data_IF_667934760943
#
_entry.id   IF_667934760943
#
_cell.length_a   1.000
_cell.length_b   1.000
_cell.length_c   1.000
_cell.angle_alpha   90.00
_cell.angle_beta   90.00
_cell.angle_gamma   90.00
#
_symmetry.space_group_name_H-M   'P 1'
#
loop_
_entity.id
_entity.type
_entity.pdbx_description
1 polymer ?
#
# COMPACT_ATOMS: atom_id res chain seq x y z
N UNK A 1 -14.34 -24.16 29.28
CA UNK A 1 -14.87 -23.47 27.49
C UNK A 1 -16.10 -24.70 27.34
N UNK A 2 -17.50 -24.04 27.05
CA UNK A 2 -18.53 -25.22 26.86
C UNK A 2 -18.45 -25.60 25.78
N UNK A 3 -18.40 -26.68 25.32
CA UNK A 3 -18.37 -27.75 24.22
C UNK A 3 -19.58 -27.22 23.31
N UNK A 4 -20.62 -26.90 23.73
CA UNK A 4 -21.19 -26.43 22.71
C UNK A 4 -21.41 -25.17 21.55
N UNK A 5 -20.58 -23.82 22.35
CA UNK A 5 -20.13 -22.73 21.66
C UNK A 5 -18.79 -23.44 20.67
N UNK A 6 -18.34 -24.05 21.26
CA UNK A 6 -16.71 -24.69 19.94
C UNK A 6 -17.64 -25.50 18.80
N UNK A 7 -18.38 -26.23 19.02
CA UNK A 7 -19.15 -26.86 17.78
C UNK A 7 -19.60 -25.40 17.33
N UNK A 8 -20.53 -24.52 17.42
CA UNK A 8 -21.23 -23.67 17.08
C UNK A 8 -20.13 -22.58 16.17
N UNK A 9 -18.86 -22.38 17.36
CA UNK A 9 -17.86 -21.46 16.28
C UNK A 9 -17.38 -22.10 15.15
N UNK A 10 -16.90 -23.23 15.10
CA UNK A 10 -16.80 -24.23 14.25
C UNK A 10 -17.83 -24.53 13.02
N UNK A 11 -18.89 -24.44 13.19
CA UNK A 11 -19.70 -24.50 12.17
C UNK A 11 -19.64 -23.08 11.33
N UNK A 12 -19.59 -21.75 11.74
CA UNK A 12 -19.72 -20.67 11.78
C UNK A 12 -18.45 -20.24 10.84
N UNK A 13 -17.17 -21.17 11.03
CA UNK A 13 -15.84 -20.97 10.33
C UNK A 13 -16.29 -22.13 8.62
N UNK A 14 -16.78 -23.11 9.28
CA UNK A 14 -17.42 -24.15 7.91
C UNK A 14 -18.19 -23.62 6.84
N UNK A 15 -19.33 -22.79 7.17
CA UNK A 15 -20.39 -21.86 6.99
C UNK A 15 -19.68 -20.81 5.27
N UNK A 16 -18.42 -19.77 6.35
CA UNK A 16 -17.78 -19.16 5.43
C UNK A 16 -16.89 -20.42 4.49
N UNK A 17 -16.24 -21.24 5.09
CA UNK A 17 -15.40 -21.75 3.55
C UNK A 17 -16.25 -21.99 2.65
N UNK A 18 -17.17 -22.59 2.81
CA UNK A 18 -18.52 -23.27 2.42
C UNK A 18 -19.20 -22.25 1.13
N UNK A 19 -19.12 -21.16 1.70
CA UNK A 19 -19.84 -19.89 0.90
C UNK A 19 -18.39 -19.25 0.17
N UNK A 20 -17.34 -19.12 0.49
CA UNK A 20 -16.08 -18.77 -0.81
C UNK A 20 -15.58 -19.56 -1.25
N UNK A 21 -16.03 -21.34 -1.35
CA UNK A 21 -16.17 -22.44 -2.22
C UNK A 21 -17.23 -22.36 -3.45
N UNK A 22 -18.21 -22.30 -2.97
CA UNK A 22 -19.55 -22.12 -3.77
C UNK A 22 -19.59 -20.93 -4.86
N UNK A 23 -18.94 -19.58 -4.24
CA UNK A 23 -19.04 -18.67 -4.96
C UNK A 23 -17.23 -18.40 -6.16
N UNK A 24 -16.65 -19.56 -5.80
CA UNK A 24 -15.69 -20.26 -6.56
C UNK A 24 -14.47 -18.69 -6.40
N UNK A 25 -15.01 -18.24 -5.49
CA UNK A 25 -13.81 -16.88 -4.43
C UNK A 25 -12.33 -17.36 -4.59
N UNK A 26 -11.54 -16.55 -5.65
CA UNK A 26 -9.90 -17.30 -5.17
C UNK A 26 -9.41 -16.54 -3.83
N UNK A 27 -9.16 -17.87 -3.19
CA UNK A 27 -8.74 -17.29 -1.78
C UNK A 27 -7.62 -17.06 -1.25
N UNK A 28 -6.78 -16.76 -2.13
CA UNK A 28 -5.15 -16.19 -2.47
C UNK A 28 -5.63 -14.82 -2.24
N UNK A 29 -6.44 -14.30 -3.02
CA UNK A 29 -6.40 -12.58 -3.48
C UNK A 29 -7.60 -12.15 -1.97
N UNK A 30 -7.24 -10.67 -2.00
CA UNK A 30 -8.15 -10.27 -0.88
C UNK A 30 -10.12 -10.35 -1.56
N UNK A 31 -10.58 -10.70 -0.94
CA UNK A 31 -11.97 -11.29 -0.73
C UNK A 31 -12.83 -9.82 -1.57
N UNK A 32 -13.77 -9.89 -2.84
CA UNK A 32 -14.44 -8.49 -3.00
C UNK A 32 -15.70 -8.75 -2.10
N UNK A 33 -15.46 -8.84 -0.92
CA UNK A 33 -17.10 -8.30 -0.34
C UNK A 33 -18.64 -7.83 -0.47
N UNK A 34 -18.16 -6.51 -1.65
CA UNK A 34 -19.57 -5.85 -2.13
C UNK A 34 -19.62 -6.61 -2.98
N UNK A 35 -18.97 -7.26 -3.86
CA UNK A 35 -19.08 -8.48 -5.38
C UNK A 35 -19.62 -9.74 -4.82
N UNK A 36 -19.39 -9.95 -3.29
CA UNK A 36 -20.31 -11.42 -2.96
C UNK A 36 -21.75 -11.12 -2.30
N UNK A 37 -21.62 -9.71 -1.98
CA UNK A 37 -23.24 -9.43 -1.79
C UNK A 37 -24.05 -9.33 -3.04
N UNK A 38 -23.50 -9.04 -3.95
CA UNK A 38 -24.22 -8.68 -5.36
C UNK A 38 -24.92 -10.35 -5.89
N UNK A 39 -23.40 -11.25 -6.06
CA UNK A 39 -23.75 -12.55 -6.35
C UNK A 39 -24.61 -12.88 -5.27
N UNK A 40 -25.03 -13.10 -3.80
CA UNK A 40 -25.96 -13.62 -3.08
C UNK A 40 -27.28 -12.84 -3.68
N UNK A 41 -27.59 -11.84 -4.25
CA UNK A 41 -28.43 -11.72 -4.63
C UNK A 41 -29.07 -10.70 -3.87
N UNK A 42 -28.33 -10.10 -2.64
CA UNK A 42 -28.94 -9.49 -1.99
C UNK A 42 -27.89 -7.49 -2.14
N UNK A 43 -29.25 -6.63 -1.79
CA UNK A 43 -29.63 -5.01 -2.28
C UNK A 43 -28.08 -4.29 -0.96
N UNK A 44 -26.97 -4.17 -1.84
CA UNK A 44 -26.13 -3.11 -1.93
C UNK A 44 -26.85 -2.27 -1.04
N UNK A 45 -26.60 -0.92 -0.03
CA UNK A 45 -26.96 0.04 0.04
C UNK A 45 -26.00 0.80 1.34
N UNK A 46 -25.44 1.85 0.63
CA UNK A 46 -24.68 2.61 1.68
C UNK A 46 -25.27 3.77 1.67
N UNK A 47 -24.72 4.78 2.93
CA UNK A 47 -26.16 5.81 3.37
C UNK A 47 -24.88 6.16 4.75
N UNK A 48 -24.72 7.65 5.04
CA UNK A 48 -24.28 8.06 6.06
C UNK A 48 -25.11 7.39 7.75
N UNK A 49 -24.18 7.00 8.63
CA UNK A 49 -25.35 6.45 9.41
C UNK A 49 -24.32 6.35 11.23
N UNK A 50 -24.95 7.43 11.66
CA UNK A 50 -24.34 7.91 13.18
C UNK A 50 -23.64 6.84 14.42
N UNK A 51 -24.81 6.05 14.09
CA UNK A 51 -24.69 4.74 15.12
C UNK A 51 -24.37 3.75 14.48
N UNK A 52 -25.15 3.04 14.06
CA UNK A 52 -24.96 1.78 12.73
C UNK A 52 -23.98 2.01 12.00
N UNK A 53 -23.26 0.68 12.41
CA UNK A 53 -21.96 0.56 11.48
C UNK A 53 -22.76 -0.19 9.93
N UNK A 54 -23.87 -1.30 10.16
CA UNK A 54 -24.29 -2.21 9.19
C UNK A 54 -25.31 -2.59 9.50
N UNK A 55 -26.26 -3.27 8.97
CA UNK A 55 -27.26 -4.15 9.30
C UNK A 55 -27.92 -4.80 8.00
N UNK A 56 -28.62 -5.87 8.08
CA UNK A 56 -28.98 -6.60 7.42
C UNK A 56 -30.82 -6.26 7.78
N UNK A 57 -31.56 -6.22 6.61
CA UNK A 57 -32.64 -5.86 5.75
C UNK A 57 -33.52 -7.55 5.81
N UNK A 58 -34.50 -7.70 6.13
CA UNK A 58 -34.63 -9.59 6.34
C UNK A 58 -35.51 -9.56 5.07
N UNK A 59 -36.33 -8.13 4.72
CA UNK A 59 -37.78 -7.90 3.44
C UNK A 59 -37.37 -7.85 2.09
N UNK A 60 -38.27 -8.40 1.49
CA UNK A 60 -37.83 -9.16 0.00
C UNK A 60 -36.77 -9.93 -0.33
N UNK A 61 -35.91 -9.74 -1.20
CA UNK A 61 -35.13 -9.82 -1.24
C UNK A 61 -34.01 -10.10 -1.01
N UNK A 62 -33.83 -9.40 0.64
CA UNK A 62 -32.77 -8.98 1.71
C UNK A 62 -31.77 -8.26 1.11
N UNK A 63 -31.13 -7.35 1.78
CA UNK A 63 -30.39 -6.13 1.53
C UNK A 63 -29.37 -6.22 3.05
N UNK A 64 -28.23 -5.58 2.50
CA UNK A 64 -27.23 -4.79 3.52
C UNK A 64 -26.95 -3.37 3.19
N UNK A 65 -26.78 -2.74 4.62
CA UNK A 65 -27.10 -1.69 4.67
C UNK A 65 -25.33 -1.20 5.43
N UNK A 66 -24.16 -0.56 5.00
CA UNK A 66 -23.49 0.24 5.74
C UNK A 66 -23.23 1.50 5.23
N UNK A 67 -22.76 2.10 6.55
CA UNK A 67 -22.16 3.29 7.02
C UNK A 67 -20.80 3.46 5.88
N UNK A 68 -21.36 4.95 5.38
CA UNK A 68 -20.06 6.23 4.48
C UNK A 68 -19.22 6.73 5.43
N UNK A 69 -19.57 7.11 6.93
CA UNK A 69 -18.69 7.60 7.65
C UNK A 69 -17.45 6.81 8.31
N UNK A 70 -16.93 5.25 7.87
CA UNK A 70 -16.19 4.64 8.17
C UNK A 70 -15.14 4.41 7.28
N UNK A 71 -13.99 4.02 7.12
CA UNK A 71 -12.76 3.64 6.52
C UNK A 71 -13.10 2.49 5.88
N UNK A 72 -12.61 2.12 4.64
CA UNK A 72 -13.23 0.93 3.97
C UNK A 72 -12.69 -0.15 4.16
N UNK A 73 -11.82 -0.17 5.31
CA UNK A 73 -11.89 -1.75 5.84
C UNK A 73 -12.64 -2.09 7.04
N UNK A 74 -13.41 -0.85 7.66
CA UNK A 74 -14.31 -1.26 8.44
C UNK A 74 -15.84 -1.63 7.55
N UNK A 75 -16.03 -0.66 6.58
CA UNK A 75 -17.08 -0.99 5.64
C UNK A 75 -16.96 -2.35 4.86
N UNK A 76 -15.72 -3.19 5.10
CA UNK A 76 -15.59 -4.47 4.39
C UNK A 76 -15.57 -5.63 5.14
N UNK A 77 -15.08 -5.32 6.62
CA UNK A 77 -15.75 -5.79 7.97
C UNK A 77 -16.96 -6.23 8.10
N UNK A 78 -17.86 -5.33 7.84
CA UNK A 78 -19.25 -4.40 8.42
C UNK A 78 -19.84 -5.05 7.12
N UNK A 79 -19.39 -5.63 6.11
CA UNK A 79 -20.11 -6.44 5.11
C UNK A 79 -19.99 -7.69 5.47
N UNK A 80 -18.83 -8.21 5.38
CA UNK A 80 -18.79 -9.85 6.03
C UNK A 80 -19.35 -10.07 7.24
N UNK A 81 -19.75 -9.25 8.44
CA UNK A 81 -19.94 -9.30 9.38
C UNK A 81 -21.82 -9.66 9.03
N UNK A 82 -22.29 -8.79 8.45
CA UNK A 82 -23.50 -8.64 7.93
C UNK A 82 -24.03 -9.96 6.95
N UNK A 83 -22.95 -10.56 5.81
CA UNK A 83 -23.20 -11.57 5.13
C UNK A 83 -23.26 -12.87 6.61
N UNK A 84 -22.88 -13.07 7.57
CA UNK A 84 -22.30 -13.86 8.41
C UNK A 84 -23.68 -14.01 9.40
N UNK A 85 -24.31 -12.92 9.42
CA UNK A 85 -25.66 -13.01 10.25
C UNK A 85 -26.92 -13.60 8.58
N UNK A 86 -26.66 -13.14 7.55
CA UNK A 86 -27.70 -13.52 7.19
C UNK A 86 -27.07 -15.22 6.32
N UNK A 87 -26.06 -15.81 6.74
CA UNK A 87 -25.58 -17.00 6.64
C UNK A 87 -25.93 -17.79 7.39
N UNK A 88 -25.48 -17.23 8.64
CA UNK A 88 -26.12 -18.42 9.88
C UNK A 88 -27.47 -18.19 10.41
N UNK A 89 -28.38 -17.28 9.99
CA UNK A 89 -29.29 -17.65 10.46
C UNK A 89 -30.46 -18.13 9.20
N UNK A 90 -30.30 -17.67 7.73
CA UNK A 90 -30.82 -18.41 6.81
C UNK A 90 -30.75 -19.58 7.47
N UNK A 91 -29.63 -20.42 7.27
CA UNK A 91 -29.20 -21.62 7.50
C UNK A 91 -29.53 -22.20 8.77
N UNK A 92 -29.91 -21.70 10.29
CA UNK A 92 -30.18 -22.11 11.01
C UNK A 92 -31.81 -23.42 11.07
N UNK A 93 -32.77 -22.78 10.12
CA UNK A 93 -33.61 -23.74 9.91
C UNK A 93 -33.47 -25.10 9.08
N UNK A 94 -31.84 -24.99 8.85
CA UNK A 94 -31.89 -26.23 7.95
C UNK A 94 -31.17 -26.99 9.10
N UNK A 95 -31.05 -26.60 10.63
CA UNK A 95 -29.68 -26.85 11.43
C UNK A 95 -30.26 -27.52 12.33
N UNK A 96 -31.25 -27.30 12.76
CA UNK A 96 -32.52 -27.84 14.16
C UNK A 96 -32.01 -29.46 13.59
N UNK A 97 -31.10 -29.93 13.99
CA UNK A 97 -31.42 -31.65 14.54
C UNK A 97 -31.45 -31.59 15.52
N UNK A 98 -32.24 -32.43 16.21
CA UNK A 98 -32.86 -33.09 17.35
C UNK A 98 -32.45 -32.96 18.80
N UNK A 99 -31.16 -32.30 18.82
CA UNK A 99 -29.55 -32.32 19.60
C UNK A 99 -29.15 -30.68 19.87
N UNK A 100 -29.50 -29.95 19.11
CA UNK A 100 -29.41 -28.66 19.55
C UNK A 100 -30.36 -27.88 19.98
N UNK A 101 -31.26 -27.85 20.75
CA UNK A 101 -32.52 -27.14 21.21
C UNK A 101 -32.62 -26.20 22.16
N UNK A 102 -31.45 -25.56 21.94
CA UNK A 102 -30.98 -24.09 22.54
C UNK A 102 -30.67 -23.17 21.41
N UNK A 103 -31.50 -22.11 20.80
CA UNK A 103 -30.73 -21.01 19.94
C UNK A 103 -29.87 -20.26 20.79
N UNK A 104 -28.83 -19.59 20.17
CA UNK A 104 -27.73 -19.14 20.66
C UNK A 104 -28.85 -17.59 20.90
N UNK A 105 -27.96 -17.02 22.44
CA UNK A 105 -28.08 -16.00 22.52
C UNK A 105 -27.82 -14.91 21.51
N UNK A 106 -28.27 -13.60 22.00
CA UNK A 106 -27.70 -12.09 21.12
C UNK A 106 -26.16 -12.35 21.08
N UNK A 107 -25.42 -12.77 22.12
CA UNK A 107 -23.95 -12.27 21.93
C UNK A 107 -23.52 -13.29 21.56
N UNK A 108 -24.06 -14.65 21.53
CA UNK A 108 -23.06 -15.70 21.13
C UNK A 108 -23.72 -15.69 19.48
N UNK A 109 -24.69 -14.78 18.87
CA UNK A 109 -24.96 -14.82 17.20
C UNK A 109 -23.69 -13.97 16.97
N UNK A 110 -23.84 -12.36 17.77
CA UNK A 110 -22.92 -11.63 17.29
C UNK A 110 -21.19 -12.24 17.05
N UNK A 111 -20.94 -13.14 17.94
CA UNK A 111 -19.61 -13.64 18.00
C UNK A 111 -19.28 -14.58 17.18
N UNK A 112 -20.08 -15.20 16.84
CA UNK A 112 -20.21 -16.22 15.46
C UNK A 112 -20.74 -15.71 13.83
N UNK A 113 -20.80 -14.05 14.00
CA UNK A 113 -20.76 -13.79 13.06
C UNK A 113 -19.53 -12.90 12.87
N UNK A 114 -18.95 -12.35 13.83
CA UNK A 114 -17.78 -12.37 13.92
C UNK A 114 -16.47 -13.16 13.33
N UNK A 115 -16.54 -14.15 14.07
CA UNK A 115 -15.79 -15.63 13.39
C UNK A 115 -15.88 -15.73 11.82
N UNK A 116 -17.14 -16.08 11.30
CA UNK A 116 -17.76 -16.13 10.01
C UNK A 116 -16.85 -14.81 9.20
N UNK A 117 -16.93 -13.50 9.63
CA UNK A 117 -16.31 -12.37 8.93
C UNK A 117 -15.00 -12.25 8.93
N UNK A 118 -14.19 -12.87 10.24
CA UNK A 118 -12.92 -13.15 9.99
C UNK A 118 -12.64 -14.22 9.38
N UNK A 119 -12.80 -15.23 9.23
CA UNK A 119 -12.47 -16.28 8.38
C UNK A 119 -12.82 -15.57 6.86
N UNK A 120 -13.90 -15.38 6.43
CA UNK A 120 -14.29 -15.06 5.35
C UNK A 120 -13.78 -13.72 4.31
N UNK A 121 -12.86 -12.81 5.07
CA UNK A 121 -12.19 -11.83 4.61
C UNK A 121 -10.51 -12.03 4.81
N UNK A 122 -10.40 -13.25 5.79
CA UNK A 122 -8.82 -14.00 5.57
C UNK A 122 -8.70 -15.67 5.86
N UNK A 123 -9.07 -15.74 4.38
CA UNK A 123 -9.14 -16.95 4.22
C UNK A 123 -7.43 -17.84 4.95
N UNK A 124 -7.18 -19.51 5.23
CA UNK A 124 -5.86 -19.31 5.52
C UNK A 124 -5.13 -19.43 4.21
N UNK A 125 -5.60 -19.84 2.63
CA UNK A 125 -5.14 -19.57 1.55
C UNK A 125 -4.02 -17.54 1.44
N UNK A 126 -5.09 -16.77 1.77
CA UNK A 126 -4.58 -15.46 1.46
C UNK A 126 -3.81 -15.29 2.49
N UNK A 127 -3.77 -15.51 4.25
CA UNK A 127 -3.07 -15.44 4.82
C UNK A 127 -1.77 -16.04 4.79
N UNK A 128 -1.08 -16.90 4.44
CA UNK A 128 -0.33 -18.40 4.31
C UNK A 128 0.67 -17.15 2.93
N UNK A 129 -0.56 -16.74 1.99
CA UNK A 129 0.19 -16.30 0.97
C UNK A 129 0.86 -14.67 0.96
N UNK A 130 0.10 -14.00 1.63
CA UNK A 130 0.60 -12.60 2.18
C UNK A 130 1.63 -12.69 3.46
N UNK A 131 1.53 -13.79 4.11
CA UNK A 131 2.54 -13.99 5.48
C UNK A 131 4.16 -13.98 4.47
N UNK A 132 4.07 -15.03 4.04
CA UNK A 132 5.12 -15.38 2.66
C UNK A 132 5.50 -14.47 2.24
N UNK A 133 4.89 -13.51 1.53
CA UNK A 133 5.27 -12.19 0.50
C UNK A 133 6.04 -11.45 1.52
N UNK A 134 5.82 -10.87 2.79
CA UNK A 134 6.26 -10.13 3.64
C UNK A 134 7.35 -10.57 4.45
N UNK A 135 7.51 -12.12 4.65
CA UNK A 135 8.33 -12.71 5.30
C UNK A 135 8.13 -13.31 6.73
N UNK A 136 6.92 -13.42 6.92
CA UNK A 136 6.27 -13.43 8.30
C UNK A 136 6.39 -14.65 8.53
N UNK A 137 7.18 -15.33 9.88
CA UNK A 137 7.19 -16.11 10.32
C UNK A 137 7.47 -16.89 11.69
N UNK A 138 6.96 -17.46 12.27
CA UNK A 138 5.91 -17.98 13.39
C UNK A 138 7.44 -17.92 14.30
N UNK A 139 8.46 -18.12 13.96
CA UNK A 139 9.81 -18.86 14.68
C UNK A 139 10.63 -17.36 14.96
N UNK A 140 10.63 -16.01 13.52
CA UNK A 140 11.29 -15.18 13.44
C UNK A 140 10.73 -14.11 14.42
N UNK A 141 11.22 -12.40 14.46
CA UNK A 141 10.74 -11.22 14.79
C UNK A 141 10.06 -10.70 13.57
N UNK A 142 8.62 -10.74 14.16
CA UNK A 142 7.81 -9.98 13.38
C UNK A 142 7.54 -8.61 13.35
N UNK A 143 8.42 -7.34 12.39
CA UNK A 143 7.96 -6.36 12.93
C UNK A 143 6.98 -5.64 12.60
N UNK A 144 6.62 -4.07 12.98
CA UNK A 144 5.40 -3.76 13.09
C UNK A 144 5.11 -3.51 11.55
N UNK A 145 6.04 -3.01 11.09
CA UNK A 145 5.57 -2.87 9.31
C UNK A 145 5.32 -3.89 8.58
N UNK A 146 6.30 -5.26 8.67
CA UNK A 146 5.46 -6.83 8.16
C UNK A 146 3.85 -6.76 8.61
N UNK A 147 4.07 -6.60 9.92
CA UNK A 147 2.43 -6.94 10.29
C UNK A 147 1.53 -5.90 9.35
N UNK A 148 2.01 -4.69 9.90
CA UNK A 148 0.74 -3.79 8.68
C UNK A 148 0.73 -4.15 7.12
N UNK A 149 1.52 -3.88 6.21
CA UNK A 149 1.75 -4.42 4.69
C UNK A 149 1.14 -5.67 4.87
N UNK A 150 1.00 -6.80 5.46
CA UNK A 150 0.28 -8.03 5.78
C UNK A 150 -1.33 -7.38 5.72
N UNK A 151 -1.63 -6.34 6.54
CA UNK A 151 -3.30 -6.04 7.29
C UNK A 151 -3.46 -5.29 5.22
N UNK A 152 -3.05 -4.17 5.57
CA UNK A 152 -2.94 -3.61 3.57
C UNK A 152 -3.34 -4.18 2.76
N UNK A 153 -2.66 -5.29 2.78
CA UNK A 153 -2.75 -6.25 1.19
C UNK A 153 -3.60 -7.15 1.68
N UNK A 154 -4.40 -7.62 2.82
CA UNK A 154 -5.23 -8.41 3.01
C UNK A 154 -6.75 -7.08 3.05
N UNK A 155 -6.13 -6.16 3.16
CA UNK A 155 -7.57 -5.32 3.19
C UNK A 155 -8.97 -5.21 4.27
N UNK A 156 -7.76 -5.30 5.65
CA UNK A 156 -8.62 -5.51 6.91
C UNK A 156 -7.86 -4.66 7.76
N UNK A 157 -8.55 -4.47 8.76
CA UNK A 157 -7.84 -3.37 9.79
C UNK A 157 -6.16 -4.34 10.74
N UNK A 158 -5.75 -3.72 11.35
CA UNK A 158 -4.31 -4.05 11.63
C UNK A 158 -4.47 -5.42 12.46
N UNK A 159 -5.27 -5.28 13.46
CA UNK A 159 -5.89 -6.03 14.53
C UNK A 159 -6.52 -7.05 14.12
N UNK A 160 -7.58 -6.84 12.83
CA UNK A 160 -7.89 -8.11 12.46
C UNK A 160 -6.98 -8.81 12.31
N UNK A 161 -6.00 -8.40 11.25
CA UNK A 161 -5.13 -9.11 10.52
C UNK A 161 -3.89 -9.88 11.75
N UNK A 162 -3.93 -9.39 12.56
CA UNK A 162 -2.91 -9.91 13.78
C UNK A 162 -3.94 -10.74 14.70
N UNK A 163 -5.10 -11.07 14.91
CA UNK A 163 -5.90 -11.86 15.65
C UNK A 163 -5.80 -13.24 14.80
N UNK A 164 -6.08 -12.92 13.58
CA UNK A 164 -6.50 -13.88 12.82
C UNK A 164 -4.85 -14.83 12.09
N UNK A 165 -3.78 -14.09 11.99
CA UNK A 165 -2.58 -15.02 12.13
C UNK A 165 -2.21 -15.51 13.09
N UNK A 166 -2.85 -15.13 14.24
CA UNK A 166 -2.40 -15.78 15.74
C UNK A 166 -3.36 -16.82 15.78
N UNK A 167 -4.47 -16.70 15.04
CA UNK A 167 -5.88 -17.97 14.99
C UNK A 167 -5.42 -18.74 13.99
N UNK A 168 -4.38 -18.65 13.41
CA UNK A 168 -3.78 -19.27 12.31
C UNK A 168 -2.60 -19.83 12.26
N UNK A 169 -2.32 -19.75 13.43
CA UNK A 169 -0.88 -19.51 13.82
C UNK A 169 0.42 -19.75 12.97
N UNK A 170 0.28 -18.22 12.38
CA UNK A 170 1.10 -17.46 11.62
C UNK A 170 2.51 -16.89 12.47
N UNK A 171 1.40 -16.10 13.89
CA UNK A 171 2.58 -15.79 14.66
C UNK A 171 1.92 -16.25 16.11
N UNK A 172 2.94 -15.93 16.70
CA UNK A 172 2.57 -16.34 17.96
C UNK A 172 1.78 -15.56 18.97
N UNK A 173 0.80 -16.16 19.74
CA UNK A 173 0.57 -15.22 21.21
C UNK A 173 1.39 -14.02 21.62
N UNK A 174 2.03 -14.23 21.75
CA UNK A 174 3.25 -13.33 22.58
C UNK A 174 3.49 -12.11 21.11
N UNK A 175 3.70 -12.20 20.23
CA UNK A 175 3.85 -11.60 19.40
C UNK A 175 2.75 -10.69 18.83
N UNK A 176 1.82 -11.53 18.63
CA UNK A 176 -0.22 -10.56 18.45
C UNK A 176 0.36 -9.53 19.26
N UNK A 177 0.30 -10.11 20.85
CA UNK A 177 0.10 -8.96 22.06
C UNK A 177 1.52 -7.93 21.92
N UNK A 178 2.38 -8.31 21.46
CA UNK A 178 3.20 -7.18 21.50
C UNK A 178 3.53 -6.57 20.37
N UNK A 179 2.61 -7.10 18.86
CA UNK A 179 2.49 -5.86 17.88
C UNK A 179 1.34 -5.24 18.37
N UNK A 180 0.10 -5.54 18.94
CA UNK A 180 -1.21 -4.80 19.40
C UNK A 180 -0.45 -3.70 19.89
N UNK A 181 0.10 -3.86 21.02
CA UNK A 181 1.01 -2.43 21.41
C UNK A 181 1.40 -1.39 20.55
N UNK A 182 1.82 -1.55 19.39
CA UNK A 182 2.07 -0.10 18.57
C UNK A 182 0.73 -0.17 17.86
N UNK A 183 1.24 0.64 17.75
CA UNK A 183 0.10 1.89 16.70
C UNK A 183 0.17 2.24 15.66
N UNK A 184 -1.05 1.59 14.25
CA UNK A 184 -0.42 1.44 12.75
C UNK A 184 -0.01 2.64 12.74
N UNK A 185 -0.14 3.84 13.08
CA UNK A 185 0.62 4.78 12.63
C UNK A 185 2.01 5.25 12.34
N UNK A 186 2.64 4.26 13.54
CA UNK A 186 3.83 4.10 13.82
C UNK A 186 4.66 3.48 12.55
N UNK A 187 4.50 1.92 12.39
CA UNK A 187 4.25 1.07 11.38
C UNK A 187 4.33 1.74 10.18
N UNK A 188 3.75 2.95 9.94
CA UNK A 188 3.36 3.45 8.88
C UNK A 188 4.45 4.69 8.33
N UNK A 189 4.80 5.60 9.50
CA UNK A 189 6.04 6.35 9.76
C UNK A 189 7.29 5.70 9.65
N UNK A 190 7.57 4.53 10.12
CA UNK A 190 8.81 3.24 9.99
C UNK A 190 9.26 2.85 8.46
N UNK A 191 7.96 2.89 7.76
CA UNK A 191 8.19 2.14 6.18
C UNK A 191 8.18 3.78 5.47
N UNK A 192 7.71 4.38 5.97
CA UNK A 192 8.05 6.43 5.09
C UNK A 192 9.42 7.05 6.00
N UNK A 193 9.86 6.23 6.16
CA UNK A 193 11.40 6.71 6.91
C UNK A 193 11.08 8.29 8.00
N UNK A 194 10.30 7.84 8.90
CA UNK A 194 9.72 8.77 10.07
C UNK A 194 8.91 10.08 9.73
N UNK A 195 8.33 9.80 7.31
CA UNK A 195 7.28 10.80 7.20
C UNK A 195 6.16 10.16 7.77
N UNK A 196 5.40 10.97 7.86
CA UNK A 196 4.06 10.55 8.63
C UNK A 196 3.12 11.43 7.35
N UNK A 197 2.11 10.46 6.72
CA UNK A 197 0.81 10.40 5.80
C UNK A 197 -0.17 11.56 6.37
N UNK A 198 -0.21 12.38 5.20
CA UNK A 198 -0.98 13.95 5.57
C UNK A 198 -2.40 13.51 6.10
N UNK A 199 -3.04 12.08 5.60
CA UNK A 199 -4.23 11.61 5.99
C UNK A 199 -3.72 10.92 6.96
N UNK A 200 -3.72 10.76 7.86
CA UNK A 200 -3.16 9.63 9.09
C UNK A 200 -3.88 8.59 8.70
N UNK A 201 -5.50 8.22 7.75
CA UNK A 201 -6.15 6.85 7.93
C UNK A 201 -5.73 6.59 6.81
N UNK A 202 -4.62 7.14 5.80
CA UNK A 202 -4.15 6.94 4.26
C UNK A 202 -3.70 5.47 4.75
N UNK A 203 -3.62 4.63 3.37
CA UNK A 203 -2.75 3.47 3.17
C UNK A 203 -1.64 4.22 2.45
N UNK A 204 -0.61 3.13 2.90
CA UNK A 204 0.83 3.26 2.82
C UNK A 204 1.62 2.41 1.78
N UNK A 205 2.18 2.70 0.64
CA UNK A 205 2.21 1.81 -0.52
C UNK A 205 3.87 1.80 -0.73
N UNK A 206 4.67 1.41 -0.27
CA UNK A 206 6.34 1.66 -0.49
C UNK A 206 6.74 0.51 -1.80
N UNK A 207 7.14 1.94 -2.74
CA UNK A 207 8.45 1.01 -3.62
C UNK A 207 9.08 1.14 -3.82
N UNK A 208 10.74 0.18 -4.65
CA UNK A 208 12.46 0.14 -4.59
C UNK A 208 12.57 0.24 -5.80
N UNK A 209 14.25 -0.14 -6.04
CA UNK A 209 14.63 -0.32 -6.99
C UNK A 209 14.23 -1.51 -7.10
N UNK A 210 13.60 -2.89 -6.73
CA UNK A 210 12.96 -4.06 -6.95
C UNK A 210 13.14 -4.14 -8.72
N UNK A 211 12.28 -3.94 -9.32
CA UNK A 211 11.51 -3.46 -10.51
C UNK A 211 11.51 -2.22 -11.11
N UNK A 212 12.11 -1.91 -12.41
CA UNK A 212 12.16 -0.28 -13.10
C UNK A 212 10.78 0.14 -13.26
N UNK A 213 10.03 -0.73 -13.45
CA UNK A 213 8.32 0.04 -13.74
C UNK A 213 7.94 -1.29 -12.59
N UNK A 214 7.09 -0.37 -12.14
CA UNK A 214 5.80 -0.93 -11.16
C UNK A 214 4.71 -0.16 -11.09
N UNK A 215 3.52 -1.17 -10.80
CA UNK A 215 2.09 -0.56 -10.79
C UNK A 215 1.40 -0.63 -9.37
N UNK A 216 0.64 0.03 -9.38
CA UNK A 216 0.01 -0.22 -7.83
C UNK A 216 -1.11 0.42 -8.15
N UNK A 217 -2.36 -0.24 -7.11
CA UNK A 217 -4.12 0.12 -7.28
C UNK A 217 -3.79 1.03 -5.86
N UNK A 218 -4.39 1.99 -5.82
CA UNK A 218 -4.02 2.70 -4.22
C UNK A 218 -5.54 3.40 -4.48
N UNK A 219 -5.93 3.53 -3.02
CA UNK A 219 -7.17 4.32 -3.12
C UNK A 219 -7.19 6.19 -3.25
N UNK A 220 -7.78 6.81 -2.92
CA UNK A 220 -7.20 8.37 -3.04
C UNK A 220 -7.32 8.35 -1.36
N UNK A 221 -6.13 9.57 -1.32
CA UNK A 221 -5.63 9.42 -0.36
C UNK A 221 -4.32 8.99 0.24
N UNK A 222 -4.36 7.26 -0.08
CA UNK A 222 -3.22 6.97 0.10
C UNK A 222 -2.31 7.57 -0.33
N UNK A 223 -1.19 7.39 0.31
CA UNK A 223 0.65 7.74 -0.12
C UNK A 223 1.04 6.71 -0.49
N UNK A 224 1.84 6.90 -1.72
CA UNK A 224 3.05 5.84 -2.14
C UNK A 224 4.56 6.72 -2.26
N UNK A 225 5.02 5.56 -0.74
CA UNK A 225 6.98 5.78 -0.75
C UNK A 225 7.34 5.23 -1.22
N UNK A 226 8.58 6.40 -2.32
CA UNK A 226 9.65 5.74 -3.25
C UNK A 226 10.43 5.67 -2.67
N UNK A 227 11.45 4.78 -2.60
CA UNK A 227 13.00 4.90 -2.10
C UNK A 227 13.65 4.38 -2.88
N UNK A 228 14.62 5.13 -3.71
CA UNK A 228 16.00 5.01 -4.43
C UNK A 228 17.34 5.33 -4.04
N UNK A 229 18.25 3.88 -3.84
CA UNK A 229 19.45 4.84 -4.00
C UNK A 229 19.87 6.06 -4.70
N UNK A 230 20.46 6.55 -3.95
CA UNK A 230 20.94 7.76 -4.89
C UNK A 230 22.89 8.31 -4.46
N UNK A 231 23.74 8.22 -5.51
CA UNK A 231 24.97 8.57 -5.16
C UNK A 231 25.48 10.00 -5.54
N UNK A 232 24.73 10.68 -4.92
CA UNK A 232 25.15 12.49 -5.25
C UNK A 232 26.72 12.83 -5.87
N UNK A 233 28.21 12.07 -5.13
CA UNK A 233 29.53 12.09 -5.39
C UNK A 233 29.61 11.31 -6.80
N UNK A 234 28.83 10.84 -7.29
CA UNK A 234 29.34 10.73 -8.50
C UNK A 234 28.69 11.78 -9.93
N UNK A 235 28.33 12.46 -8.86
CA UNK A 235 27.69 13.82 -9.74
C UNK A 235 25.90 13.32 -10.26
N UNK A 236 25.54 11.88 -10.04
CA UNK A 236 24.11 11.66 -10.60
C UNK A 236 22.92 11.71 -9.69
N UNK A 237 21.98 11.92 -9.95
CA UNK A 237 20.46 12.21 -9.29
C UNK A 237 19.30 11.84 -9.79
N UNK A 238 18.60 11.38 -9.23
CA UNK A 238 17.23 11.29 -9.47
C UNK A 238 16.34 12.16 -9.99
N UNK A 239 16.15 12.78 -10.95
CA UNK A 239 15.37 14.12 -11.45
C UNK A 239 13.99 13.64 -11.86
N UNK A 240 12.73 14.12 -11.56
CA UNK A 240 11.04 14.79 -11.97
C UNK A 240 11.46 14.48 -13.65
N UNK A 241 9.82 14.83 -14.25
CA UNK A 241 10.21 14.82 -15.71
C UNK A 241 10.37 16.52 -15.44
N UNK A 242 9.62 17.18 -14.88
CA UNK A 242 10.25 18.66 -14.72
C UNK A 242 11.43 19.01 -14.89
N UNK A 243 12.22 18.50 -13.52
CA UNK A 243 14.08 18.93 -13.57
C UNK A 243 14.91 18.17 -14.59
N UNK A 244 13.93 16.86 -15.13
CA UNK A 244 14.70 16.64 -16.39
C UNK A 244 14.45 17.28 -17.46
N UNK A 245 13.38 17.30 -18.23
CA UNK A 245 12.89 18.68 -18.89
C UNK A 245 13.53 19.95 -19.14
N UNK A 246 13.68 20.48 -17.85
CA UNK A 246 14.71 21.61 -17.37
C UNK A 246 16.00 21.63 -17.41
N UNK A 247 16.59 20.18 -17.38
CA UNK A 247 17.74 19.70 -17.39
C UNK A 247 18.26 20.02 -19.27
N UNK A 248 17.43 19.11 -19.84
CA UNK A 248 18.37 19.30 -21.21
C UNK A 248 17.60 20.47 -21.95
N UNK A 249 16.78 21.52 -21.69
CA UNK A 249 16.45 22.81 -22.14
C UNK A 249 18.22 23.88 -21.43
N UNK A 250 18.99 23.15 -20.65
CA UNK A 250 20.36 24.32 -19.95
C UNK A 250 21.17 24.08 -21.86
N UNK A 251 21.19 25.49 -21.94
CA UNK A 251 21.99 25.88 -22.67
C UNK A 251 23.72 26.02 -21.93
N UNK A 252 24.83 25.15 -22.68
CA UNK A 252 25.90 24.76 -22.16
C UNK A 252 26.85 26.65 -22.10
N UNK A 253 26.94 27.07 -20.82
CA UNK A 253 27.43 28.66 -20.52
C UNK A 253 28.59 28.78 -21.31
N UNK A 254 29.35 29.52 -22.38
CA UNK A 254 30.67 29.25 -22.69
C UNK A 254 31.56 29.85 -21.77
N UNK A 255 32.49 29.03 -21.61
CA UNK A 255 33.87 28.88 -20.53
C UNK A 255 34.30 30.38 -20.86
N UNK A 256 34.12 30.97 -19.70
CA UNK A 256 34.53 32.72 -19.41
C UNK A 256 36.23 32.55 -19.97
N UNK A 257 36.00 33.53 -21.06
CA UNK A 257 37.44 34.17 -21.45
C UNK A 257 38.67 33.82 -20.14
N UNK A 258 39.82 33.28 -20.71
CA UNK A 258 41.13 33.19 -20.07
C UNK A 258 40.95 34.30 -19.19
N UNK A 259 41.61 34.44 -17.97
CA UNK A 259 42.21 35.32 -17.07
C UNK A 259 43.00 36.19 -17.99
N UNK A 260 42.83 37.20 -18.38
CA UNK A 260 43.68 38.24 -18.67
C UNK A 260 44.87 38.17 -18.40
N UNK A 261 46.03 37.68 -18.86
CA UNK A 261 47.29 38.15 -17.90
C UNK A 261 48.10 39.07 -17.92
N UNK A 262 47.18 39.94 -16.96
CA UNK A 262 47.85 41.59 -16.25
C UNK A 262 49.13 41.25 -16.02
N UNK A 263 50.24 41.47 -16.89
CA UNK A 263 51.64 41.42 -16.84
C UNK A 263 52.07 42.84 -15.71
N UNK A 264 51.37 43.27 -14.34
CA UNK A 264 51.83 44.41 -14.08
C UNK A 264 50.77 44.20 -12.42
N UNK A 265 51.66 44.55 -11.37
CA UNK A 265 51.66 45.10 -10.62
C UNK A 265 50.58 44.93 -9.28
N UNK A 266 50.15 44.05 -8.28
CA UNK A 266 49.69 44.09 -6.94
C UNK A 266 49.16 45.34 -6.42
N UNK A 267 47.50 44.98 -6.29
CA UNK A 267 47.11 45.85 -5.13
C UNK A 267 45.85 45.03 -4.51
N UNK A 268 46.26 45.41 -3.03
CA UNK A 268 45.39 44.25 -1.86
C UNK A 268 44.07 44.17 -2.02
N UNK A 269 43.78 43.10 -1.06
CA UNK A 269 42.61 42.47 -1.42
C UNK A 269 41.05 42.94 -0.75
N UNK A 270 40.03 41.85 -1.08
CA UNK A 270 39.15 42.32 -0.43
C UNK A 270 38.26 40.70 -0.38
N UNK A 271 38.65 40.81 0.77
CA UNK A 271 37.99 39.63 1.63
C UNK A 271 36.25 39.68 1.73
N UNK A 272 35.18 39.39 0.98
CA UNK A 272 33.79 39.24 1.13
C UNK A 272 33.48 37.92 1.57
N UNK A 273 32.73 38.06 3.27
CA UNK A 273 32.55 36.77 3.35
C UNK A 273 30.99 35.95 2.30
N UNK A 274 31.65 34.20 2.91
CA UNK A 274 30.45 33.72 1.79
C UNK A 274 29.32 33.84 2.81
N UNK A 275 28.06 34.66 1.87
CA UNK A 275 26.84 34.48 2.47
C UNK A 275 26.17 32.92 2.72
N UNK A 276 25.99 32.19 3.29
CA UNK A 276 25.54 31.36 4.23
C UNK A 276 23.55 31.24 3.17
N UNK A 277 23.85 31.00 2.32
CA UNK A 277 22.50 30.72 1.99
C UNK A 277 21.55 30.09 2.38
N UNK A 278 20.57 30.23 2.93
CA UNK A 278 19.96 29.74 3.82
C UNK A 278 18.91 28.68 3.33
N UNK A 279 18.94 27.22 3.45
CA UNK A 279 18.09 26.46 2.69
C UNK A 279 16.37 26.76 2.27
N UNK A 280 16.46 27.48 1.55
CA UNK A 280 14.49 27.50 0.91
C UNK A 280 14.35 26.08 0.71
N UNK A 281 13.04 25.82 1.45
CA UNK A 281 12.20 24.58 1.08
C UNK A 281 11.83 24.74 -0.68
N UNK A 282 12.72 23.58 -0.95
CA UNK A 282 12.55 22.99 -2.96
C UNK A 282 10.85 23.05 -2.70
N UNK A 283 10.75 24.10 -4.52
CA UNK A 283 9.39 24.36 -4.86
C UNK A 283 8.83 22.78 -4.97
N UNK A 284 7.77 22.70 -4.83
CA UNK A 284 6.55 21.59 -4.84
C UNK A 284 6.36 21.29 -6.63
N UNK A 285 7.04 20.22 -6.79
CA UNK A 285 7.03 20.08 -8.29
C UNK A 285 5.68 19.42 -8.52
N UNK A 286 4.85 19.66 -9.73
CA UNK A 286 3.65 19.49 -9.97
C UNK A 286 3.66 17.65 -10.15
N UNK A 287 2.98 17.01 -9.51
CA UNK A 287 2.26 16.20 -10.30
C UNK A 287 1.12 16.21 -10.55
N UNK A 288 1.25 15.22 -12.34
CA UNK A 288 -0.21 15.52 -12.68
C UNK A 288 -1.24 14.79 -12.84
N UNK A 289 -2.31 14.90 -12.96
CA UNK A 289 -3.74 14.54 -12.79
C UNK A 289 -4.01 13.95 -12.19
N UNK A 290 -3.74 13.23 -11.17
CA UNK A 290 -3.86 12.06 -9.70
C UNK A 290 -2.87 11.97 -8.49
N UNK A 291 -1.62 12.22 -9.06
CA UNK A 291 -0.88 12.15 -7.62
C UNK A 291 0.23 13.82 -7.43
N UNK A 292 0.36 13.83 -6.36
CA UNK A 292 0.68 14.60 -5.74
C UNK A 292 2.28 14.28 -4.92
N UNK A 293 3.53 15.23 -5.53
CA UNK A 293 4.32 15.27 -4.50
C UNK A 293 4.32 15.91 -3.22
N UNK A 294 4.03 15.18 -1.78
CA UNK A 294 4.00 15.73 -0.46
C UNK A 294 5.30 15.62 -0.32
N UNK A 295 6.19 14.80 -0.46
CA UNK A 295 7.47 15.10 0.46
C UNK A 295 8.56 14.67 -0.40
N UNK A 296 9.78 15.35 -0.25
CA UNK A 296 11.15 14.81 -1.38
C UNK A 296 12.11 15.04 -0.02
N UNK A 297 13.36 14.01 0.55
CA UNK A 297 14.20 13.92 0.86
C UNK A 297 15.36 13.12 0.01
N UNK A 298 16.86 13.42 0.66
CA UNK A 298 17.97 12.76 0.53
C UNK A 298 18.72 12.89 1.57
N UNK A 299 18.87 11.41 2.40
CA UNK A 299 19.85 11.04 3.48
C UNK A 299 20.82 10.83 3.29
N UNK A 300 22.02 11.48 3.26
CA UNK A 300 23.25 10.51 3.39
C UNK A 300 23.83 9.55 3.66
N UNK A 301 24.54 8.73 3.92
CA UNK A 301 24.22 7.43 4.60
C UNK A 301 24.91 6.07 4.21
N UNK A 302 25.54 5.06 4.14
CA UNK A 302 25.51 3.90 3.92
C UNK A 302 24.11 3.24 4.15
N UNK A 303 23.17 3.67 3.10
CA UNK A 303 22.07 2.55 2.55
C UNK A 303 22.14 1.56 2.80
N UNK A 304 21.18 0.53 3.53
CA UNK A 304 21.31 -1.07 3.69
C UNK A 304 21.26 -1.59 1.98
N UNK A 305 21.89 -1.26 1.24
CA UNK A 305 22.25 -1.44 0.35
C UNK A 305 23.47 -2.51 0.44
N UNK A 306 23.50 -3.93 0.88
CA UNK A 306 24.58 -4.89 0.99
C UNK A 306 25.33 -4.06 -0.34
N UNK A 307 26.81 -4.28 0.34
CA UNK A 307 27.65 -3.69 -1.15
C UNK A 307 27.68 -4.50 -2.54
N UNK A 308 27.23 -5.89 -2.45
CA UNK A 308 27.27 -6.25 -3.46
C UNK A 308 25.78 -6.00 -4.45
N UNK A 309 24.57 -4.82 -3.85
CA UNK A 309 23.89 -4.39 -4.51
C UNK A 309 24.03 -3.02 -5.45
N UNK A 310 24.99 -2.63 -4.85
CA UNK A 310 25.33 -1.31 -5.55
C UNK A 310 26.41 -1.57 -6.56
N UNK A 311 27.07 -2.63 -6.53
CA UNK A 311 27.76 -3.54 -7.82
C UNK A 311 26.66 -3.83 -8.75
N UNK A 312 25.86 -4.87 -8.53
CA UNK A 312 24.91 -5.41 -9.18
C UNK A 312 23.80 -4.23 -9.83
N UNK A 313 23.59 -3.44 -9.11
CA UNK A 313 23.22 -1.95 -9.65
C UNK A 313 23.82 -1.36 -10.89
N UNK A 314 24.98 -1.45 -10.52
CA UNK A 314 25.99 -0.67 -11.19
C UNK A 314 26.76 -1.56 -12.68
N UNK A 315 26.45 -2.48 -12.60
CA UNK A 315 26.62 -3.53 -13.39
C UNK A 315 25.01 -3.96 -14.03
N UNK A 316 23.88 -4.05 -13.86
CA UNK A 316 22.72 -3.96 -14.07
C UNK A 316 22.51 -2.62 -15.50
N UNK A 317 22.68 -1.47 -14.70
CA UNK A 317 23.26 -0.81 -15.30
C UNK A 317 24.16 -0.18 -16.60
N UNK A 318 25.45 -1.37 -16.30
CA UNK A 318 26.55 -1.08 -17.30
C UNK A 318 26.32 -2.31 -18.34
N UNK A 319 26.08 -3.46 -18.07
CA UNK A 319 25.16 -4.55 -18.25
C UNK A 319 24.13 -4.59 -19.28
N UNK A 320 23.13 -3.91 -19.71
CA UNK A 320 22.01 -3.45 -20.07
C UNK A 320 22.45 -3.10 -21.96
N UNK A 321 23.88 -3.17 -22.39
CA UNK A 321 24.65 -3.20 -23.15
C UNK A 321 24.71 -4.60 -24.00
N UNK A 322 24.46 -5.98 -23.09
CA UNK A 322 24.66 -6.98 -23.65
C UNK A 322 23.73 -7.91 -22.76
N UNK A 323 22.68 -8.88 -23.58
CA UNK A 323 21.79 -10.00 -23.29
C UNK A 323 22.22 -11.07 -22.12
N UNK A 324 21.02 -11.34 -22.21
CA UNK A 324 20.56 -12.70 -21.48
C UNK A 324 20.52 -12.91 -20.06
N UNK A 325 19.20 -13.52 -19.82
CA UNK A 325 18.85 -13.82 -18.34
C UNK A 325 19.44 -14.02 -17.28
N UNK A 326 19.43 -13.65 -15.86
CA UNK A 326 19.07 -14.30 -14.98
C UNK A 326 18.98 -14.00 -13.80
N UNK A 327 17.83 -15.00 -12.92
CA UNK A 327 16.86 -14.64 -11.84
C UNK A 327 18.28 -14.24 -10.82
N UNK A 328 17.88 -13.57 -9.85
CA UNK A 328 18.88 -13.41 -8.65
C UNK A 328 18.35 -14.19 -7.37
N UNK A 329 19.09 -15.38 -6.84
CA UNK A 329 18.94 -15.79 -5.41
C UNK A 329 19.60 -15.25 -4.51
N UNK A 330 18.64 -14.93 -3.12
CA UNK A 330 19.31 -14.16 -2.11
C UNK A 330 19.45 -15.05 -1.32
N UNK A 331 20.85 -14.64 -0.57
CA UNK A 331 21.52 -14.98 0.50
C UNK A 331 22.43 -14.36 1.69
N UNK A 332 22.50 -14.07 2.40
CA UNK A 332 23.72 -13.68 3.61
C UNK A 332 24.14 -12.20 3.46
N UNK A 333 24.69 -10.96 3.86
CA UNK A 333 24.71 -11.36 5.86
C UNK A 333 24.67 -9.33 6.01
N UNK A 334 24.67 -9.31 7.24
CA UNK A 334 24.21 -7.62 7.96
C UNK A 334 25.50 -7.25 8.71
N UNK A 335 26.34 -6.50 7.38
CA UNK A 335 27.46 -5.34 8.45
C UNK A 335 27.16 -3.88 9.24
N UNK A 336 27.43 -4.29 10.48
CA UNK A 336 27.87 -2.81 11.44
C UNK A 336 28.25 -1.64 11.14
N UNK A 337 27.78 -0.23 11.30
CA UNK A 337 28.60 0.41 10.63
C UNK A 337 29.20 1.49 11.52
N UNK A 338 30.24 1.35 11.32
CA UNK A 338 31.43 2.38 12.05
C UNK A 338 32.09 3.26 11.12
N UNK A 339 31.56 5.03 11.48
CA UNK A 339 31.80 6.33 10.39
C UNK A 339 31.44 6.44 9.03
N UNK A 340 30.32 7.28 8.59
CA UNK A 340 30.14 8.02 7.48
C UNK A 340 31.47 8.11 6.79
N UNK A 341 31.52 7.54 5.66
CA UNK A 341 33.03 7.35 4.37
C UNK A 341 32.56 8.54 3.70
N UNK A 342 33.58 9.66 2.78
CA UNK A 342 33.16 10.58 1.79
C UNK A 342 33.24 9.68 0.61
N UNK A 343 31.81 9.88 0.05
CA UNK A 343 31.27 9.23 -1.21
C UNK A 343 30.60 7.55 -0.83
N UNK A 344 30.01 7.94 0.17
CA UNK A 344 28.71 6.84 0.50
C UNK A 344 27.39 7.19 -0.49
N UNK A 345 26.69 6.11 -0.69
CA UNK A 345 25.85 6.19 -1.38
C UNK A 345 24.49 6.47 -0.54
N UNK A 346 24.29 7.34 -0.15
CA UNK A 346 22.64 7.74 0.21
C UNK A 346 21.33 7.45 -0.30
N UNK A 347 20.46 7.83 0.20
CA UNK A 347 18.97 7.60 0.08
C UNK A 347 18.44 8.17 -0.38
N UNK A 348 17.45 8.70 -1.61
CA UNK A 348 16.54 9.45 -1.65
C UNK A 348 14.81 8.73 -1.60
N UNK A 349 14.07 9.46 -0.76
CA UNK A 349 13.14 9.24 -0.75
C UNK A 349 11.55 10.41 -1.22
N UNK A 350 10.57 9.45 -1.22
CA UNK A 350 9.69 10.51 -1.82
C UNK A 350 7.78 10.41 -1.46
N UNK A 351 7.34 10.95 -1.09
CA UNK A 351 6.35 10.20 -0.54
C UNK A 351 5.15 11.13 -1.91
N UNK A 352 4.26 10.56 -2.62
CA UNK A 352 3.48 10.76 -3.31
C UNK A 352 1.75 10.52 -3.18
N UNK A 353 1.61 11.43 -2.97
CA UNK A 353 -0.60 11.26 -2.32
C UNK A 353 -1.56 11.12 -3.59
N UNK A 354 -2.32 10.53 -3.76
CA UNK A 354 -3.51 9.66 -4.78
C UNK A 354 -4.45 11.30 -4.28
N UNK A 355 -4.64 11.63 -5.45
CA UNK A 355 -5.77 13.34 -4.74
C UNK A 355 -6.48 13.27 -5.72
N UNK A 356 -6.90 12.67 -6.88
CA UNK A 356 -7.81 12.54 -7.73
C UNK A 356 -7.89 10.75 -8.54
N UNK A 357 -9.15 10.68 -8.81
CA UNK A 357 -9.49 9.07 -9.64
C UNK A 357 -8.80 9.77 -11.06
N UNK A 358 -7.81 8.23 -11.15
CA UNK A 358 -7.13 8.05 -12.62
C UNK A 358 -6.34 7.10 -12.64
N UNK A 359 -5.81 6.58 -14.05
CA UNK A 359 -4.51 6.73 -14.36
C UNK A 359 -3.59 7.56 -13.63
N UNK A 360 -2.17 7.44 -13.69
CA UNK A 360 -0.78 8.44 -13.51
C UNK A 360 0.44 7.69 -13.84
N UNK A 361 1.02 7.88 -14.20
CA UNK A 361 2.66 7.81 -14.52
C UNK A 361 3.35 8.48 -14.03
N UNK A 362 4.16 8.52 -13.02
CA UNK A 362 5.11 9.15 -12.50
C UNK A 362 6.64 8.46 -12.70
N UNK A 363 7.42 9.24 -13.68
CA UNK A 363 8.95 9.11 -14.08
C UNK A 363 10.24 9.85 -13.09
N UNK A 364 11.08 9.03 -12.77
CA UNK A 364 11.89 9.94 -12.09
C UNK A 364 13.45 8.79 -13.29
N UNK A 365 14.12 10.25 -13.48
CA UNK A 365 15.58 9.83 -14.38
C UNK A 365 16.74 9.96 -13.99
N UNK A 366 17.62 8.75 -13.77
CA UNK A 366 18.87 9.41 -13.06
C UNK A 366 19.99 9.56 -13.69
N UNK A 367 20.32 11.11 -13.38
CA UNK A 367 20.89 11.86 -14.72
C UNK A 367 21.56 12.84 -14.15
N UNK A 368 23.00 12.70 -14.72
CA UNK A 368 23.80 14.24 -14.55
C UNK A 368 23.61 15.83 -14.53
N UNK A 369 23.06 16.12 -13.47
CA UNK A 369 21.99 17.51 -13.78
C UNK A 369 22.73 18.53 -14.76
N UNK A 370 23.75 18.56 -14.59
CA UNK A 370 25.00 19.52 -15.18
C UNK A 370 25.14 19.04 -16.92
N UNK A 371 24.73 17.70 -17.02
CA UNK A 371 25.06 17.14 -18.55
C UNK A 371 23.62 17.58 -19.69
N UNK A 372 23.48 18.58 -20.02
CA UNK A 372 22.19 18.46 -20.49
C UNK A 372 21.92 17.52 -22.18
N UNK A 373 22.92 17.19 -22.40
CA UNK A 373 22.85 16.56 -23.68
C UNK A 373 23.35 14.74 -23.76
N UNK A 374 23.52 14.20 -21.94
CA UNK A 374 23.43 13.31 -21.97
C UNK A 374 21.98 12.37 -21.54
N UNK A 375 21.81 11.46 -22.06
CA UNK A 375 20.51 10.84 -21.77
C UNK A 375 20.69 10.30 -20.53
N UNK A 376 19.54 10.16 -19.82
CA UNK A 376 19.24 9.72 -18.09
C UNK A 376 20.28 8.17 -18.24
N UNK A 377 20.44 7.60 -17.43
CA UNK A 377 21.63 6.46 -16.93
C UNK A 377 20.40 5.46 -16.58
N UNK A 378 19.01 5.56 -16.10
CA UNK A 378 18.41 5.06 -15.57
C UNK A 378 16.81 5.52 -15.66
N UNK A 379 15.82 5.14 -16.02
CA UNK A 379 14.28 5.05 -15.72
C UNK A 379 13.39 4.71 -14.52
N UNK A 380 12.99 4.95 -13.26
CA UNK A 380 12.14 4.24 -12.55
C UNK A 380 10.68 4.85 -13.02
N UNK A 381 9.69 3.74 -13.16
CA UNK A 381 8.52 4.59 -13.56
C UNK A 381 7.31 3.63 -12.84
N UNK A 382 6.61 4.57 -12.19
CA UNK A 382 5.27 4.01 -11.07
C UNK A 382 4.03 4.61 -12.04
N UNK A 383 3.19 3.42 -12.44
CA UNK A 383 2.23 3.80 -12.76
C UNK A 383 1.06 3.38 -11.98
N UNK A 384 0.39 4.66 -11.12
CA UNK A 384 -0.67 4.07 -10.17
C UNK A 384 -1.95 4.40 -10.95
N UNK A 385 -2.74 3.33 -10.92
CA UNK A 385 -4.22 3.20 -10.56
C UNK A 385 -5.29 3.56 -9.55
N UNK A 386 -5.04 5.39 -9.40
CA UNK A 386 -6.07 5.86 -8.56
C UNK A 386 -7.46 5.46 -8.58
N UNK A 387 -8.42 4.38 -7.24
CA UNK A 387 -9.65 4.13 -7.20
C UNK A 387 -10.27 5.48 -5.87
N UNK A 388 -11.24 6.00 -6.25
CA UNK A 388 -12.79 6.19 -5.48
C UNK A 388 -13.02 5.39 -4.27
N UNK A 389 -13.43 5.48 -2.99
CA UNK A 389 -14.16 5.10 -1.93
C UNK A 389 -15.23 4.02 -2.39
N UNK A 390 -15.16 2.57 -1.94
CA UNK A 390 -15.99 1.69 -2.43
C UNK A 390 -17.39 2.33 -2.74
N UNK A 391 -17.94 3.09 -1.39
CA UNK A 391 -19.56 3.54 -1.52
C UNK A 391 -19.26 4.58 -3.08
N UNK A 392 -18.26 4.90 -3.25
CA UNK A 392 -18.30 5.86 -4.60
C UNK A 392 -18.45 4.87 -5.80
N UNK A 393 -17.50 4.02 -5.96
CA UNK A 393 -17.83 2.95 -6.75
C UNK A 393 -18.81 2.50 -6.77
N UNK A 394 -19.45 1.84 -6.34
CA UNK A 394 -20.83 1.16 -5.71
C UNK A 394 -21.94 1.90 -6.49
N UNK A 395 -22.04 3.43 -6.02
CA UNK A 395 -23.12 4.25 -6.66
C UNK A 395 -22.89 4.42 -8.19
N UNK A 396 -21.56 4.57 -8.45
CA UNK A 396 -21.26 4.33 -10.30
C UNK A 396 -22.01 3.56 -10.68
N UNK A 397 -21.46 1.91 -10.76
CA UNK A 397 -21.81 0.36 -11.05
C UNK A 397 -23.71 0.81 -11.02
N UNK A 398 -24.17 0.96 -10.13
CA UNK A 398 -26.34 0.99 -9.74
C UNK A 398 -26.20 1.90 -11.01
N UNK A 399 -25.77 3.62 -11.06
CA UNK A 399 -25.89 4.53 -12.07
C UNK A 399 -25.44 3.69 -13.39
N UNK A 400 -24.46 3.05 -13.94
CA UNK A 400 -24.17 2.47 -15.02
C UNK A 400 -25.10 1.61 -15.46
N UNK A 401 -25.43 0.75 -14.55
CA UNK A 401 -26.90 -0.22 -14.77
C UNK A 401 -28.66 0.34 -15.05
N UNK A 402 -28.35 1.20 -14.44
CA UNK A 402 -30.11 2.09 -14.77
C UNK A 402 -29.56 3.26 -16.20
N UNK A 403 -28.49 3.52 -16.95
CA UNK A 403 -28.39 3.79 -17.60
C UNK A 403 -28.41 2.84 -18.86
N UNK A 404 -27.84 1.74 -18.58
CA UNK A 404 -27.78 0.84 -19.35
C UNK A 404 -29.53 -0.10 -19.91
N UNK A 405 -30.08 0.06 -18.79
CA UNK A 405 -31.54 0.06 -18.79
C UNK A 405 -32.37 0.98 -19.28
N UNK A 406 -31.90 2.09 -19.75
CA UNK A 406 -32.80 2.93 -20.14
C UNK A 406 -32.69 3.57 -21.90
N UNK A 407 -31.43 2.72 -21.95
CA UNK A 407 -30.91 2.16 -23.80
C UNK A 407 -31.66 1.70 -24.51
N UNK A 408 -31.55 0.52 -23.31
CA UNK A 408 -32.57 -0.67 -24.15
C UNK A 408 -34.27 -0.49 -24.62
N UNK A 409 -34.23 0.77 -24.94
CA UNK A 409 -35.63 1.18 -25.37
C UNK A 409 -36.28 0.40 -26.02
N UNK A 410 -38.17 -0.15 -25.44
CA UNK A 410 -38.92 -0.23 -26.08
C UNK A 410 -40.00 0.74 -25.42
N UNK A 411 -40.68 1.72 -26.03
CA UNK A 411 -41.59 2.55 -25.68
C UNK A 411 -42.78 1.39 -25.35
N UNK A 412 -43.74 1.65 -24.17
CA UNK A 412 -44.92 1.47 -23.54
C UNK A 412 -45.50 2.84 -24.05
#
# INVERSE_FOLDING_TARGET
>A
MNTPFLGRSRRALQAAASLLDELHIDQEKPVDVFQVIEQLGLWLVFQPLDVLLGAVLPQGNGGILITTERRPTLQRYTAAHEIGHWELDHNQLSFDTDHDVLSPGVNERERLAQYFASYFLMPPPLVHAVASRHGIRRRENVSPAQAYLAARDMRVSYEAALRQMNNLQVITEHQRDTLLQTQPLRAKQDLAYGHRPETGSADVWTLDLRAPHQQVDVLIDDEIVITLPENRSTGYRWLDDNLNDQRAARRARPAPPPPLVNSGTSTAADTQPASTATRRPTERTAADGSLQVVFDAYEPGWAPVTSRNAQAVRRHLAAADHTGDNQLELAGEVLVPSTPGVGATGRRWMALKAQAEGTSTFQLHYAAPFEPRTPPAATFTVEATVQPAPHVRHRRHLLRALLDDTDDGSPR
#
